data_IF_453356296967
#
_entry.id   IF_453356296967
#
_cell.length_a   1.000
_cell.length_b   1.000
_cell.length_c   1.000
_cell.angle_alpha   90.00
_cell.angle_beta   90.00
_cell.angle_gamma   90.00
#
_symmetry.space_group_name_H-M   'P 1'
#
loop_
_entity.id
_entity.type
_entity.pdbx_description
1 polymer ?
#
# COMPACT_ATOMS: atom_id res chain seq x y z
N UNK A 1 -11.36 20.14 5.84
CA UNK A 1 -11.37 19.07 6.20
C UNK A 1 -10.68 18.10 6.38
N UNK A 2 -10.35 17.16 7.91
CA UNK A 2 -9.56 16.12 7.87
C UNK A 2 -9.78 15.25 6.50
N UNK A 3 -8.93 15.16 5.47
CA UNK A 3 -8.94 14.01 4.62
C UNK A 3 -8.34 12.78 4.40
N UNK A 4 -8.93 12.30 5.76
CA UNK A 4 -8.89 11.04 6.60
C UNK A 4 -9.59 10.23 7.65
N UNK A 5 -9.97 9.17 7.99
CA UNK A 5 -10.87 8.59 8.62
C UNK A 5 -10.02 7.60 9.42
N UNK A 6 -10.15 7.25 10.83
CA UNK A 6 -9.97 6.01 11.17
C UNK A 6 -11.16 5.21 11.75
N UNK A 7 -10.70 3.66 11.75
CA UNK A 7 -11.84 3.45 12.30
C UNK A 7 -11.38 1.89 12.80
N UNK A 8 -11.87 1.65 14.64
CA UNK A 8 -11.00 0.77 15.13
C UNK A 8 -12.24 -0.29 15.52
N UNK A 9 -12.01 -1.53 14.24
CA UNK A 9 -12.77 -2.40 14.33
C UNK A 9 -12.46 -3.11 13.24
N UNK A 10 -12.90 -4.76 13.27
CA UNK A 10 -12.62 -5.48 11.89
C UNK A 10 -13.63 -4.87 10.90
N UNK A 11 -12.94 -4.70 9.68
CA UNK A 11 -13.77 -3.93 8.72
C UNK A 11 -14.74 -4.49 8.09
N UNK A 12 -15.15 -6.12 8.26
CA UNK A 12 -15.92 -7.09 8.52
C UNK A 12 -17.64 -6.65 9.03
N UNK A 13 -17.43 -5.53 10.16
CA UNK A 13 -17.91 -5.25 11.21
C UNK A 13 -19.14 -3.85 10.32
N UNK A 14 -18.24 -3.44 9.47
CA UNK A 14 -18.76 -1.77 8.96
C UNK A 14 -19.93 -2.25 7.79
N UNK A 15 -20.35 -3.33 7.40
CA UNK A 15 -21.35 -3.92 6.97
C UNK A 15 -20.66 -3.49 4.95
N UNK A 16 -21.55 -3.18 4.46
CA UNK A 16 -21.51 -2.84 2.80
C UNK A 16 -20.58 -1.76 2.95
N UNK A 17 -19.40 -1.66 2.54
CA UNK A 17 -18.25 -1.07 2.70
C UNK A 17 -18.88 0.70 1.08
N UNK A 18 -19.12 0.18 0.13
CA UNK A 18 -19.89 0.85 -0.73
C UNK A 18 -20.92 1.44 -0.59
N UNK A 19 -21.99 1.25 0.14
CA UNK A 19 -23.14 1.93 0.89
C UNK A 19 -22.59 2.82 1.94
N UNK A 20 -21.42 2.76 2.43
CA UNK A 20 -20.80 3.19 3.74
C UNK A 20 -19.74 4.72 3.28
N UNK A 21 -18.96 4.16 2.29
CA UNK A 21 -18.48 5.17 1.85
C UNK A 21 -17.99 5.30 0.37
N UNK A 22 -18.96 5.01 -0.63
CA UNK A 22 -19.22 5.07 -1.87
C UNK A 22 -17.94 4.71 -2.98
N UNK A 23 -17.53 5.12 -3.99
CA UNK A 23 -16.19 4.25 -4.52
C UNK A 23 -15.11 4.68 -3.90
N UNK A 24 -14.65 3.73 -4.01
CA UNK A 24 -13.25 3.90 -3.69
C UNK A 24 -12.09 2.72 -3.64
N UNK A 25 -10.96 2.41 -3.84
CA UNK A 25 -9.44 1.40 -3.98
C UNK A 25 -9.44 1.29 -2.85
N UNK A 26 -9.25 -0.22 -2.59
CA UNK A 26 -8.52 -0.93 -1.64
C UNK A 26 -7.17 -0.47 -1.63
N UNK A 27 -5.66 -0.29 -0.63
CA UNK A 27 -4.66 -0.60 -0.96
C UNK A 27 -3.95 -1.01 0.26
N UNK A 28 -3.64 -2.08 0.45
CA UNK A 28 -3.62 -3.14 1.80
C UNK A 28 -2.06 -3.86 1.73
N UNK A 29 -1.56 -4.26 2.77
CA UNK A 29 -0.46 -5.24 3.50
C UNK A 29 -1.17 -5.87 4.19
N UNK A 30 -2.52 -7.06 3.94
CA UNK A 30 -3.17 -7.71 5.01
C UNK A 30 -1.99 -8.64 5.52
N UNK A 31 -2.02 -8.93 6.75
CA UNK A 31 -1.58 -10.08 7.31
C UNK A 31 -1.47 -11.27 6.66
N UNK A 32 -0.43 -11.60 6.51
CA UNK A 32 -0.05 -12.90 5.80
C UNK A 32 -0.28 -14.26 6.08
N UNK A 33 -0.67 -14.72 7.51
CA UNK A 33 -1.35 -16.21 8.02
C UNK A 33 -0.08 -17.15 8.08
N UNK A 34 1.12 -16.31 8.47
CA UNK A 34 2.22 -17.15 8.83
C UNK A 34 2.36 -17.14 10.17
N UNK A 35 1.61 -17.44 11.60
CA UNK A 35 1.39 -17.26 12.85
C UNK A 35 2.73 -16.30 13.59
N UNK A 36 2.31 -15.02 12.69
CA UNK A 36 2.50 -13.82 13.34
C UNK A 36 2.18 -13.53 14.59
N UNK A 37 2.87 -12.83 15.80
CA UNK A 37 2.00 -12.84 17.07
C UNK A 37 1.80 -11.22 16.85
N UNK A 38 0.33 -10.73 16.62
CA UNK A 38 -0.33 -9.56 16.48
C UNK A 38 -0.94 -9.92 18.19
N UNK A 39 -0.94 -8.60 18.78
CA UNK A 39 -1.58 -8.42 19.82
C UNK A 39 -2.79 -9.04 20.03
N UNK A 40 -3.68 -8.21 18.85
CA UNK A 40 -5.47 -8.32 18.97
C UNK A 40 -5.88 -9.47 17.24
N UNK A 41 -5.06 -9.68 16.71
CA UNK A 41 -4.96 -10.40 15.60
C UNK A 41 -4.53 -11.94 15.88
N UNK A 42 -5.04 -12.79 15.31
CA UNK A 42 -4.77 -14.64 14.99
C UNK A 42 -4.08 -14.79 13.73
N UNK A 43 -2.78 -15.07 13.76
CA UNK A 43 -2.50 -14.95 11.91
C UNK A 43 -2.17 -16.14 11.95
N UNK A 44 -2.71 -17.08 12.03
CA UNK A 44 -2.89 -18.74 11.98
C UNK A 44 -4.36 -19.41 11.33
N UNK A 45 -5.53 -18.74 10.92
CA UNK A 45 -6.33 -19.14 10.73
C UNK A 45 -6.71 -19.83 9.58
N UNK A 46 -7.48 -20.79 9.09
CA UNK A 46 -7.77 -21.82 8.44
C UNK A 46 -7.07 -21.00 6.92
N UNK A 47 -6.00 -22.04 6.12
CA UNK A 47 -6.27 -21.32 4.54
C UNK A 47 -7.17 -20.91 3.87
N UNK A 48 -8.09 -21.41 3.88
CA UNK A 48 -9.02 -21.62 3.15
C UNK A 48 -10.06 -19.99 3.65
N UNK A 49 -10.46 -20.32 4.80
CA UNK A 49 -11.21 -19.19 5.16
C UNK A 49 -9.93 -17.80 5.30
N UNK A 50 -8.95 -18.25 5.28
CA UNK A 50 -7.70 -16.89 4.89
C UNK A 50 -7.91 -16.09 3.29
N UNK A 51 -8.16 -17.66 2.18
CA UNK A 51 -8.20 -16.87 1.04
C UNK A 51 -9.28 -16.53 0.84
N UNK A 52 -11.00 -16.50 1.09
CA UNK A 52 -12.03 -16.61 0.84
C UNK A 52 -12.12 -15.11 1.52
N UNK A 53 -11.45 -14.93 2.74
CA UNK A 53 -11.33 -13.27 3.30
C UNK A 53 -10.83 -12.26 2.21
N UNK A 54 -9.48 -12.62 1.64
CA UNK A 54 -9.20 -12.15 0.81
C UNK A 54 -9.57 -11.35 -0.54
N UNK A 55 -10.14 -12.65 -0.67
CA UNK A 55 -11.12 -12.85 -2.60
C UNK A 55 -12.21 -12.25 -2.02
N UNK A 56 -12.92 -12.23 -1.06
CA UNK A 56 -14.24 -11.40 -0.68
C UNK A 56 -14.01 -9.99 -1.02
N UNK A 57 -13.12 -9.37 -0.41
CA UNK A 57 -12.52 -8.39 -0.13
C UNK A 57 -12.18 -7.75 -1.37
N UNK A 58 -11.55 -8.09 -2.31
CA UNK A 58 -11.27 -7.32 -3.89
C UNK A 58 -12.13 -8.49 -4.92
N UNK A 59 -12.76 -9.01 -4.44
CA UNK A 59 -13.96 -9.39 -5.96
C UNK A 59 -14.75 -7.93 -5.95
N UNK A 60 -14.97 -8.24 -7.19
CA UNK A 60 -15.58 -6.80 -7.82
C UNK A 60 -15.02 -5.75 -7.82
N UNK A 61 -13.83 -5.37 -7.03
CA UNK A 61 -13.63 -4.06 -6.44
C UNK A 61 -11.68 -3.45 -6.90
N UNK A 62 -11.88 -2.31 -7.17
CA UNK A 62 -10.31 -2.01 -7.52
C UNK A 62 -9.45 -2.03 -6.46
N UNK A 63 -8.57 -2.43 -6.78
CA UNK A 63 -7.76 -2.70 -5.03
C UNK A 63 -6.53 -3.13 -5.73
N UNK A 64 -5.26 -3.08 -4.67
CA UNK A 64 -3.79 -3.07 -4.68
C UNK A 64 -3.39 -3.87 -3.29
N UNK A 65 -3.01 -4.97 -3.78
CA UNK A 65 -2.73 -5.91 -2.65
C UNK A 65 -1.08 -6.31 -2.62
N UNK A 66 -0.56 -5.74 -1.44
CA UNK A 66 0.51 -6.37 -0.96
C UNK A 66 0.67 -7.80 -0.73
N UNK A 67 1.38 -8.77 -1.12
CA UNK A 67 1.61 -10.33 -0.67
C UNK A 67 2.42 -11.21 -1.07
N UNK A 68 2.95 -11.79 -0.76
CA UNK A 68 4.02 -12.85 -1.23
C UNK A 68 3.51 -13.53 -2.56
N UNK A 69 4.40 -13.65 -3.35
CA UNK A 69 3.88 -14.10 -4.89
C UNK A 69 2.81 -15.37 -5.13
N UNK A 70 2.75 -16.13 -4.67
CA UNK A 70 2.39 -17.72 -3.88
C UNK A 70 0.59 -17.28 -3.27
N UNK A 71 0.56 -16.90 -2.21
CA UNK A 71 -0.28 -16.28 -1.82
C UNK A 71 -1.29 -15.27 -2.95
N UNK A 72 -0.76 -14.23 -3.46
CA UNK A 72 -1.27 -13.74 -4.69
C UNK A 72 -1.91 -14.66 -5.76
N UNK A 73 -1.34 -15.43 -6.10
CA UNK A 73 -1.78 -16.19 -6.89
C UNK A 73 -3.21 -16.94 -6.55
N UNK A 74 -3.42 -17.33 -5.18
CA UNK A 74 -4.05 -18.19 -4.74
C UNK A 74 -5.36 -17.22 -4.67
N UNK A 75 -5.01 -15.99 -3.98
CA UNK A 75 -5.86 -15.08 -3.85
C UNK A 75 -6.97 -14.49 -4.98
N UNK A 76 -6.31 -14.33 -6.01
CA UNK A 76 -6.53 -13.96 -7.36
C UNK A 76 -7.29 -15.23 -8.19
N UNK A 77 -6.73 -16.56 -7.61
CA UNK A 77 -7.54 -17.47 -8.55
C UNK A 77 -8.57 -17.54 -7.51
N UNK A 78 -8.97 -17.38 -6.30
CA UNK A 78 -10.16 -17.57 -5.69
C UNK A 78 -11.28 -16.60 -5.90
N UNK A 79 -10.82 -15.25 -6.10
CA UNK A 79 -11.69 -14.21 -6.41
C UNK A 79 -11.98 -13.92 -7.50
N UNK A 80 -11.45 -14.91 -8.58
CA UNK A 80 -11.58 -15.34 -10.14
C UNK A 80 -11.25 -14.15 -10.99
N UNK A 81 -9.68 -13.40 -10.49
CA UNK A 81 -9.57 -11.87 -10.53
C UNK A 81 -7.97 -12.61 -11.89
N UNK A 82 -7.69 -11.48 -12.65
CA UNK A 82 -6.20 -11.26 -12.97
C UNK A 82 -5.64 -10.15 -12.57
N UNK A 83 -4.44 -9.81 -12.36
CA UNK A 83 -4.28 -8.67 -11.54
C UNK A 83 -4.05 -7.90 -13.30
N UNK A 84 -3.81 -6.40 -13.66
CA UNK A 84 -3.79 -5.58 -14.56
C UNK A 84 -2.35 -5.57 -14.58
N UNK A 85 -1.58 -5.23 -13.30
CA UNK A 85 -0.16 -4.99 -13.06
C UNK A 85 0.38 -6.03 -12.15
N UNK A 86 1.62 -6.48 -11.97
CA UNK A 86 2.35 -6.80 -10.79
C UNK A 86 3.46 -5.82 -10.71
N UNK A 87 4.02 -5.57 -9.44
CA UNK A 87 5.09 -4.68 -9.46
C UNK A 87 5.78 -5.29 -8.21
N UNK A 88 7.26 -6.05 -8.31
CA UNK A 88 8.24 -6.80 -7.55
C UNK A 88 8.90 -5.52 -6.62
N UNK A 89 8.75 -5.73 -5.45
CA UNK A 89 9.01 -5.11 -4.42
C UNK A 89 10.46 -5.76 -4.03
N UNK A 90 11.07 -5.48 -4.14
CA UNK A 90 12.72 -6.45 -3.33
C UNK A 90 13.37 -5.89 -2.89
N UNK A 91 14.24 -6.52 -1.50
CA UNK A 91 14.49 -6.24 -0.34
C UNK A 91 15.77 -7.21 0.56
N UNK A 92 16.65 -6.17 0.75
CA UNK A 92 17.87 -7.32 1.27
C UNK A 92 17.43 -7.44 2.98
N UNK A 93 17.11 -8.74 3.12
CA UNK A 93 16.96 -9.91 4.23
C UNK A 93 17.77 -10.62 4.58
N UNK A 94 17.70 -11.21 5.83
CA UNK A 94 18.34 -12.67 6.44
C UNK A 94 17.66 -13.62 5.94
N UNK A 95 16.56 -13.63 5.34
CA UNK A 95 15.55 -15.10 4.91
C UNK A 95 16.04 -15.09 3.62
N UNK A 96 15.43 -15.85 2.76
CA UNK A 96 15.48 -16.63 1.53
C UNK A 96 14.31 -16.01 0.56
N UNK A 97 13.05 -15.83 1.47
CA UNK A 97 12.53 -14.70 0.87
C UNK A 97 13.01 -12.67 0.53
N UNK A 98 12.54 -12.88 -0.49
CA UNK A 98 13.98 -11.39 -0.76
C UNK A 98 13.01 -10.60 -1.30
N UNK A 99 11.28 -10.65 -1.63
CA UNK A 99 10.50 -9.38 -2.27
C UNK A 99 8.95 -9.93 -2.02
N UNK A 100 8.48 -9.09 -2.34
CA UNK A 100 6.78 -9.33 -2.10
C UNK A 100 6.44 -8.62 -3.60
N UNK A 101 5.21 -8.96 -4.14
CA UNK A 101 4.76 -8.57 -5.27
C UNK A 101 3.23 -7.56 -5.01
N UNK A 102 2.73 -6.80 -5.29
CA UNK A 102 2.40 -5.31 -5.25
C UNK A 102 1.33 -5.87 -6.41
N UNK A 103 0.22 -6.13 -6.47
CA UNK A 103 -0.73 -6.51 -7.13
C UNK A 103 -2.12 -5.50 -7.66
N UNK A 104 -2.24 -4.87 -9.00
CA UNK A 104 -3.45 -4.20 -8.99
C UNK A 104 -4.77 -4.72 -9.53
N UNK A 105 -5.64 -4.77 -9.14
CA UNK A 105 -7.01 -5.55 -9.59
C UNK A 105 -7.57 -4.36 -9.90
N UNK A 106 -8.61 -4.56 -11.32
CA UNK A 106 -9.47 -3.82 -11.67
C UNK A 106 -9.14 -2.13 -11.83
N UNK A 107 -7.65 -2.29 -11.18
CA UNK A 107 -7.37 -0.42 -11.86
C UNK A 107 -6.01 -0.62 -12.29
N UNK A 108 -5.54 0.04 -13.57
CA UNK A 108 -4.13 0.24 -14.39
C UNK A 108 -3.73 1.60 -13.49
N UNK A 109 -2.50 1.38 -13.48
CA UNK A 109 -1.11 2.34 -12.29
C UNK A 109 -0.60 2.90 -13.65
N UNK A 110 -0.65 4.19 -13.49
CA UNK A 110 0.09 5.01 -14.26
C UNK A 110 1.88 5.60 -13.84
N UNK A 111 1.95 4.30 -14.22
CA UNK A 111 3.77 4.76 -13.52
C UNK A 111 4.40 6.11 -14.39
N UNK A 112 4.07 6.53 -15.29
CA UNK A 112 4.39 8.17 -15.57
C UNK A 112 4.29 9.17 -14.92
N UNK A 113 3.29 9.02 -13.68
CA UNK A 113 3.25 9.85 -12.81
C UNK A 113 4.55 10.35 -11.43
N UNK A 114 4.74 8.89 -11.18
CA UNK A 114 5.97 9.25 -10.56
C UNK A 114 7.68 9.09 -11.20
N UNK A 115 8.65 9.88 -10.59
CA UNK A 115 9.89 9.80 -11.40
C UNK A 115 10.50 9.01 -10.29
N UNK A 116 11.65 8.22 -10.79
CA UNK A 116 13.10 7.87 -10.24
C UNK A 116 13.76 8.51 -10.77
N UNK A 117 15.63 8.07 -9.98
CA UNK A 117 16.59 8.10 -10.60
C UNK A 117 17.07 7.58 -12.04
N UNK A 118 17.65 8.17 -13.13
CA UNK A 118 18.14 7.82 -13.84
C UNK A 118 19.31 6.84 -13.51
N UNK A 119 19.07 5.68 -14.07
CA UNK A 119 20.15 4.56 -14.10
C UNK A 119 21.37 4.50 -14.31
N UNK A 120 21.72 5.25 -15.53
CA UNK A 120 22.53 5.75 -15.90
C UNK A 120 22.82 7.35 -16.41
N UNK A 121 23.32 8.29 -15.65
CA UNK A 121 22.64 9.84 -15.67
C UNK A 121 23.74 10.03 -16.64
N UNK A 122 25.00 9.64 -16.72
CA UNK A 122 26.26 9.78 -17.43
C UNK A 122 25.88 9.21 -19.33
N UNK A 123 24.79 8.70 -19.35
CA UNK A 123 24.48 8.23 -21.09
C UNK A 123 24.46 9.52 -21.43
N UNK A 124 24.81 9.73 -23.03
CA UNK A 124 24.56 10.89 -23.84
C UNK A 124 23.09 11.15 -24.05
N UNK A 125 22.12 9.83 -23.98
CA UNK A 125 20.69 10.27 -24.04
C UNK A 125 20.06 10.93 -22.94
N UNK A 126 20.25 10.80 -21.49
CA UNK A 126 20.10 10.73 -20.41
C UNK A 126 20.24 12.34 -20.10
N UNK A 127 21.87 12.27 -20.02
CA UNK A 127 22.26 14.17 -20.41
C UNK A 127 21.90 14.99 -20.95
N UNK A 128 21.09 14.33 -22.39
CA UNK A 128 20.12 15.69 -23.23
C UNK A 128 18.66 15.60 -22.61
N UNK A 129 18.05 14.54 -22.10
CA UNK A 129 16.95 14.67 -21.26
C UNK A 129 17.06 15.48 -19.68
N UNK A 130 18.17 15.11 -19.42
CA UNK A 130 18.43 16.24 -18.07
C UNK A 130 18.20 17.69 -18.38
N UNK A 131 18.94 17.78 -19.31
CA UNK A 131 19.03 19.26 -19.88
C UNK A 131 18.16 20.07 -20.33
N UNK A 132 17.07 19.53 -20.88
CA UNK A 132 15.82 19.31 -21.08
C UNK A 132 14.91 19.69 -20.10
N UNK A 133 15.16 19.40 -18.58
CA UNK A 133 14.44 19.32 -17.46
C UNK A 133 13.94 18.25 -17.49
N UNK A 134 13.81 17.13 -18.09
CA UNK A 134 13.53 15.78 -17.39
C UNK A 134 14.27 15.53 -16.06
N UNK A 135 14.01 15.44 -14.83
CA UNK A 135 15.07 15.27 -13.85
C UNK A 135 14.62 13.38 -13.39
N UNK A 136 14.10 12.86 -14.10
CA UNK A 136 14.00 11.40 -13.72
C UNK A 136 13.64 10.49 -14.81
N UNK A 137 13.86 9.37 -14.98
CA UNK A 137 12.50 8.10 -15.82
C UNK A 137 11.25 8.22 -15.16
N UNK A 138 10.15 7.10 -16.16
CA UNK A 138 9.07 6.83 -15.07
C UNK A 138 9.84 5.75 -14.34
N UNK A 139 8.98 5.01 -12.95
CA UNK A 139 8.95 4.44 -12.02
C UNK A 139 9.16 2.71 -13.73
N UNK A 140 9.54 1.58 -12.92
CA UNK A 140 9.49 0.70 -13.73
C UNK A 140 8.50 -0.34 -12.83
N UNK A 141 8.21 -1.52 -12.88
CA UNK A 141 7.49 -2.50 -12.14
C UNK A 141 8.40 -3.37 -11.58
N UNK A 142 10.02 -3.25 -11.33
CA UNK A 142 10.61 -3.24 -10.06
C UNK A 142 11.39 -2.90 -9.18
N UNK A 143 11.07 -2.63 -7.89
CA UNK A 143 11.35 -1.66 -6.83
C UNK A 143 12.36 -2.11 -5.86
N UNK A 144 13.73 -1.71 -5.83
CA UNK A 144 14.83 -1.79 -4.40
C UNK A 144 14.36 -1.21 -3.65
N UNK A 145 13.73 -1.21 -2.63
CA UNK A 145 13.49 -0.68 -1.40
C UNK A 145 13.63 -1.44 -0.03
N UNK A 146 14.32 -0.87 0.71
CA UNK A 146 14.68 -2.05 2.08
C UNK A 146 13.77 -1.74 3.05
N UNK A 147 13.22 -3.10 3.73
CA UNK A 147 11.92 -2.79 4.38
C UNK A 147 12.37 -1.99 5.88
N UNK A 148 11.36 -1.85 6.98
CA UNK A 148 11.56 -1.20 7.75
C UNK A 148 12.43 -1.86 9.05
N UNK A 149 13.21 -1.48 9.68
CA UNK A 149 14.13 -2.49 9.95
C UNK A 149 13.98 -1.35 11.50
N UNK A 150 14.58 -1.57 13.07
CA UNK A 150 14.60 -1.14 14.15
C UNK A 150 14.78 0.02 14.23
N UNK A 151 16.49 0.56 13.21
CA UNK A 151 17.14 1.25 13.30
C UNK A 151 16.67 3.00 12.39
N UNK A 152 15.56 2.10 11.34
CA UNK A 152 14.86 3.01 10.97
C UNK A 152 14.08 4.14 11.55
N UNK A 153 14.58 5.81 10.78
CA UNK A 153 13.95 6.91 11.25
C UNK A 153 12.42 7.15 11.30
N UNK A 154 11.92 6.11 10.66
CA UNK A 154 10.61 5.96 10.69
C UNK A 154 9.92 4.91 11.09
N UNK A 155 10.64 4.01 11.81
CA UNK A 155 9.88 2.83 12.99
C UNK A 155 8.91 3.31 13.83
N UNK A 156 7.62 2.63 14.14
CA UNK A 156 6.81 3.14 14.73
C UNK A 156 7.19 1.52 16.12
N UNK A 157 6.34 1.81 16.72
CA UNK A 157 5.74 0.02 17.25
C UNK A 157 5.36 -1.09 17.00
N UNK A 158 4.82 -0.71 15.72
CA UNK A 158 4.14 -1.84 14.64
C UNK A 158 5.25 -2.65 14.47
N UNK A 159 5.61 -4.24 14.60
CA UNK A 159 6.64 -4.81 13.78
C UNK A 159 6.49 -5.25 12.95
N UNK A 160 5.07 -5.06 12.15
CA UNK A 160 5.46 -5.77 10.47
C UNK A 160 5.27 -4.29 9.54
N UNK A 161 5.72 -2.74 9.71
CA UNK A 161 5.51 -1.65 9.28
C UNK A 161 6.03 -2.03 7.94
N UNK A 162 5.22 -1.56 6.93
CA UNK A 162 5.50 -0.71 5.53
C UNK A 162 6.34 -0.19 5.34
N UNK A 163 7.33 0.27 4.28
CA UNK A 163 8.17 1.27 4.03
C UNK A 163 7.57 2.39 3.50
N UNK A 164 7.40 3.58 3.67
CA UNK A 164 6.81 4.54 3.77
C UNK A 164 7.19 5.02 1.85
N UNK A 165 8.26 4.57 1.76
CA UNK A 165 8.24 4.99 -0.01
C UNK A 165 8.01 3.46 -0.69
N UNK A 166 7.70 2.98 -0.17
CA UNK A 166 6.45 1.91 -1.21
C UNK A 166 5.44 2.43 -1.22
N UNK A 167 4.51 2.74 0.24
CA UNK A 167 3.24 3.20 -0.21
C UNK A 167 2.98 4.47 -1.13
N UNK A 168 4.01 5.00 -1.13
CA UNK A 168 4.14 6.50 -1.51
C UNK A 168 4.27 6.05 -3.31
N UNK A 169 5.16 5.40 -3.76
CA UNK A 169 5.29 5.15 -5.10
C UNK A 169 3.74 4.10 -5.61
N UNK A 170 3.20 3.38 -4.43
CA UNK A 170 2.22 2.69 -5.46
C UNK A 170 0.15 3.98 -5.10
N UNK A 171 0.30 4.69 -3.99
CA UNK A 171 -0.54 5.77 -4.19
C UNK A 171 -0.04 6.62 -5.17
N UNK A 172 1.18 7.20 -5.34
CA UNK A 172 1.56 7.86 -6.51
C UNK A 172 1.28 7.87 -8.26
N UNK A 173 1.52 6.36 -7.96
CA UNK A 173 1.00 5.86 -9.54
C UNK A 173 -0.77 5.46 -9.41
N UNK A 174 -1.68 5.84 -8.77
CA UNK A 174 -3.02 5.78 -9.00
C UNK A 174 -3.55 7.32 -9.10
N UNK A 175 -4.90 7.09 -9.96
CA UNK A 175 -5.55 8.24 -10.10
C UNK A 175 -5.72 9.44 -8.75
N UNK A 176 -5.75 10.12 -8.82
CA UNK A 176 -6.10 11.75 -8.04
C UNK A 176 -7.85 11.80 -7.83
N UNK A 177 -8.28 12.42 -6.79
CA UNK A 177 -9.83 12.09 -6.49
C UNK A 177 -10.66 11.16 -5.74
N UNK A 178 -9.51 9.92 -5.49
CA UNK A 178 -10.09 8.90 -5.03
C UNK A 178 -10.06 8.62 -3.55
N UNK A 179 -10.92 7.92 -3.31
CA UNK A 179 -11.36 7.37 -1.69
C UNK A 179 -10.35 6.33 -1.61
N UNK A 180 -9.22 6.23 -0.39
CA UNK A 180 -8.69 4.90 -0.27
C UNK A 180 -9.24 4.40 0.34
N UNK A 181 -9.46 2.97 0.87
CA UNK A 181 -9.46 1.79 2.04
C UNK A 181 -8.63 0.90 2.40
N UNK A 182 -7.90 0.98 3.52
CA UNK A 182 -6.87 0.16 3.99
C UNK A 182 -7.63 -0.45 5.13
N UNK A 183 -7.93 -1.81 4.97
CA UNK A 183 -9.07 -2.50 5.94
C UNK A 183 -7.96 -3.10 6.50
N UNK A 184 -6.39 -3.11 7.11
CA UNK A 184 -5.47 -3.77 7.47
C UNK A 184 -4.60 -2.85 7.78
N UNK A 185 -4.76 -1.53 8.33
CA UNK A 185 -3.86 -0.24 8.61
C UNK A 185 -2.64 -0.39 8.66
N UNK A 186 -3.04 -1.01 10.14
CA UNK A 186 -1.65 -1.10 11.19
C UNK A 186 -1.05 0.03 11.11
N UNK A 187 -0.08 0.46 11.75
CA UNK A 187 0.47 1.91 11.64
C UNK A 187 0.25 2.84 11.04
N UNK A 188 -0.76 2.73 9.74
CA UNK A 188 -1.36 3.67 9.31
C UNK A 188 0.31 4.46 7.83
N UNK A 189 0.62 3.24 7.38
CA UNK A 189 1.57 3.83 6.13
C UNK A 189 0.93 4.13 5.08
N UNK A 190 -0.08 3.46 4.72
CA UNK A 190 -0.73 3.94 3.89
C UNK A 190 -1.46 5.35 3.74
N UNK A 191 -2.10 5.72 4.74
CA UNK A 191 -2.93 7.33 5.11
C UNK A 191 -1.42 8.33 5.21
N UNK A 192 -0.22 7.58 5.84
CA UNK A 192 1.11 8.58 6.02
C UNK A 192 1.63 9.29 4.53
N UNK A 193 1.66 7.94 3.58
CA UNK A 193 1.97 8.01 2.21
C UNK A 193 0.88 9.34 1.72
N UNK A 194 -0.58 8.75 1.71
CA UNK A 194 -1.66 10.17 1.27
C UNK A 194 -1.37 11.22 1.83
N UNK A 195 -1.40 11.43 3.24
CA UNK A 195 -0.94 12.88 3.69
C UNK A 195 0.12 13.45 3.28
N UNK A 196 1.59 12.96 2.81
CA UNK A 196 2.30 13.55 2.22
C UNK A 196 1.78 13.88 1.09
N UNK A 197 1.33 12.77 0.37
CA UNK A 197 1.38 13.43 -1.55
C UNK A 197 0.38 14.79 -1.49
N UNK A 198 -0.55 14.52 -0.54
CA UNK A 198 -1.88 15.63 -0.47
C UNK A 198 -1.17 16.93 -0.17
N UNK A 199 -0.12 17.19 0.46
CA UNK A 199 0.46 18.73 0.37
C UNK A 199 1.41 18.89 -0.58
N UNK A 200 1.64 18.03 -1.51
CA UNK A 200 1.93 18.30 -3.13
C UNK A 200 0.78 19.32 -3.98
N UNK A 201 0.82 20.10 -3.63
CA UNK A 201 -0.39 21.27 -4.63
C UNK A 201 -0.69 21.05 -6.48
N UNK A 202 0.43 19.66 -6.63
CA UNK A 202 0.18 19.67 -7.91
C UNK A 202 -1.12 18.68 -8.18
N UNK A 203 -1.36 17.79 -7.33
CA UNK A 203 -1.85 16.68 -6.90
C UNK A 203 -3.73 16.94 -7.20
N UNK A 204 -4.35 16.43 -7.34
CA UNK A 204 -5.80 16.07 -6.83
C UNK A 204 -6.33 15.44 -5.47
N UNK A 205 -6.54 15.71 -4.33
CA UNK A 205 -6.22 15.40 -3.00
C UNK A 205 -6.88 13.62 -2.85
N UNK A 206 -6.70 12.82 -2.25
CA UNK A 206 -7.25 11.67 -2.04
C UNK A 206 -7.57 11.55 -0.33
N UNK A 207 -9.09 10.71 -0.52
CA UNK A 207 -9.33 10.76 1.20
C UNK A 207 -8.88 9.60 1.62
N UNK A 208 -8.57 8.92 2.91
CA UNK A 208 -8.37 8.03 3.23
C UNK A 208 -8.69 7.41 4.14
N UNK A 209 -9.42 5.96 4.29
CA UNK A 209 -10.25 5.42 5.37
C UNK A 209 -9.31 4.33 5.68
N UNK A 210 -8.44 4.44 6.85
CA UNK A 210 -7.89 3.22 7.54
C UNK A 210 -8.96 2.46 8.44
N UNK A 211 -9.20 1.12 8.49
CA UNK A 211 -9.30 0.07 9.20
C UNK A 211 -8.74 -0.40 10.06
N UNK A 212 -8.44 -0.47 11.28
CA UNK A 212 -7.90 -1.78 12.35
C UNK A 212 -8.11 -1.91 13.21
N UNK A 213 -8.59 -3.21 13.59
CA UNK A 213 -8.63 -3.96 14.87
C UNK A 213 -7.93 -3.65 16.14
N UNK A 214 -6.87 -3.44 16.59
CA UNK A 214 -5.72 -3.10 17.17
C UNK A 214 -6.18 -1.61 17.80
N UNK A 215 -6.35 -0.90 18.83
CA UNK A 215 -6.51 0.47 19.30
C UNK A 215 -5.34 0.83 19.40
N UNK A 216 -4.64 0.42 19.62
CA UNK A 216 -2.77 0.45 19.92
C UNK A 216 -1.82 1.07 18.28
N UNK A 217 -2.78 0.25 17.16
CA UNK A 217 -2.19 0.88 15.89
C UNK A 217 -2.94 1.87 15.86
N UNK A 218 -4.30 1.82 15.59
CA UNK A 218 -4.94 2.88 15.41
C UNK A 218 -4.59 4.10 16.05
N UNK A 219 -4.30 4.52 17.31
CA UNK A 219 -3.48 5.57 17.57
C UNK A 219 -2.38 5.97 17.23
N UNK A 220 -1.51 5.13 16.48
CA UNK A 220 -0.19 5.21 16.13
C UNK A 220 -0.80 5.56 14.56
N UNK A 221 -1.38 5.10 13.90
CA UNK A 221 -1.81 5.91 12.90
C UNK A 221 -2.05 7.44 12.81
N UNK A 222 -2.68 7.80 13.69
CA UNK A 222 -3.26 9.10 14.00
C UNK A 222 -2.51 9.76 14.22
N UNK A 223 -1.62 9.51 15.18
CA UNK A 223 -0.51 10.69 15.50
C UNK A 223 0.57 10.47 14.15
N UNK A 224 0.69 9.64 13.21
CA UNK A 224 0.85 9.67 12.40
C UNK A 224 0.73 10.56 11.45
N UNK A 225 -0.89 11.05 11.46
CA UNK A 225 -1.19 11.42 9.72
C UNK A 225 -1.32 13.27 10.44
N UNK A 226 -1.64 13.34 12.03
CA UNK A 226 -1.60 14.32 12.36
C UNK A 226 -0.02 15.58 11.81
N UNK A 227 0.80 14.34 12.55
CA UNK A 227 2.13 15.68 11.69
C UNK A 227 1.96 16.12 10.22
N UNK A 228 0.85 15.66 9.36
CA UNK A 228 0.92 16.35 7.82
C UNK A 228 -0.10 16.89 7.81
N UNK A 229 -1.26 16.97 9.16
CA UNK A 229 -2.20 18.37 9.13
C UNK A 229 -1.65 19.39 9.27
N UNK A 230 -0.56 19.74 9.44
CA UNK A 230 0.48 21.35 9.85
C UNK A 230 0.15 21.84 8.55
#
# INVERSE_FOLDING_TARGET
>A
MTSWEIYNCDYRELGDLEERFGEFVIVTDPPFNINYHYAAYKDNIAAEEYLEMLATLIQGRQSVIVHYPEALYSIAQEAGLIPKRVVSWVYNSNTPRQHRDIAFFNIEPDFTKVRQPYKNPNDKRIKERIARGLTGAKLYDWWNINQVKNISAEKTAHPCQMPLEVMKRVIGILPGNITVIDPFMGSGTTGAAIAELNREREREPIRFIGIDIDKEYCRIAEERMKQYDK
#
